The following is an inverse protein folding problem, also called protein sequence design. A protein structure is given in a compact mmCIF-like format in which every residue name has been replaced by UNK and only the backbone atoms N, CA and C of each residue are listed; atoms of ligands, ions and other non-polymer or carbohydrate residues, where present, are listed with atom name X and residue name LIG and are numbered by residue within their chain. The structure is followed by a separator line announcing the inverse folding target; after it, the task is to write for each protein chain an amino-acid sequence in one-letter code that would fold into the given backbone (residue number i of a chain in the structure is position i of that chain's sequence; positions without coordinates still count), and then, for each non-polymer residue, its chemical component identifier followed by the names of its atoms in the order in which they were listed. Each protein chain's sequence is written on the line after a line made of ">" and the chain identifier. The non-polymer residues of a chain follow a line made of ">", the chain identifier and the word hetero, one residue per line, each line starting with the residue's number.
data_IF_368819473908
#
_entry.id   IF_368819473908
#
_cell.length_a   1.000
_cell.length_b   1.000
_cell.length_c   1.000
_cell.angle_alpha   90.00
_cell.angle_beta   90.00
_cell.angle_gamma   90.00
#
_symmetry.space_group_name_H-M   'P 1'
#
loop_
_entity.id
_entity.type
_entity.pdbx_description
1 polymer ?
#
# COMPACT_ATOMS: atom_id res chain seq x y z
N UNK A 1 -4.21 49.27 14.95
CA UNK A 1 -5.30 49.00 14.05
C UNK A 1 -5.03 49.40 12.36
N UNK A 2 -5.51 47.96 12.11
CA UNK A 2 -4.77 48.26 10.48
C UNK A 2 -6.66 47.63 9.90
N UNK A 3 -6.80 48.72 8.76
CA UNK A 3 -7.96 48.55 8.18
C UNK A 3 -8.00 47.38 7.12
N UNK A 4 -8.41 46.69 7.22
CA UNK A 4 -8.63 45.82 6.17
C UNK A 4 -9.65 46.46 4.99
N UNK A 5 -9.49 46.93 3.99
CA UNK A 5 -10.57 47.30 2.81
C UNK A 5 -10.98 46.49 2.18
N UNK A 6 -12.55 45.73 2.11
CA UNK A 6 -12.50 44.69 0.72
C UNK A 6 -12.62 45.46 -0.32
N UNK A 7 -12.73 44.29 -1.45
CA UNK A 7 -12.96 44.50 -2.61
C UNK A 7 -13.33 43.44 -3.02
N UNK A 8 -14.97 44.08 -3.48
CA UNK A 8 -16.18 42.93 -4.15
C UNK A 8 -15.79 43.86 -5.43
N UNK A 9 -15.75 42.82 -6.34
CA UNK A 9 -16.72 42.90 -7.69
C UNK A 9 -16.54 41.63 -8.29
N UNK A 10 -17.67 41.38 -9.33
CA UNK A 10 -18.29 40.38 -9.57
C UNK A 10 -17.60 40.86 -10.67
N UNK A 11 -16.66 39.58 -11.76
CA UNK A 11 -16.35 39.17 -13.19
C UNK A 11 -17.28 38.31 -13.60
N UNK A 12 -18.01 39.02 -14.54
CA UNK A 12 -18.85 37.25 -15.52
C UNK A 12 -18.33 36.99 -16.73
N UNK A 13 -18.66 35.89 -17.02
CA UNK A 13 -17.58 35.35 -17.78
C UNK A 13 -17.57 35.20 -19.40
N UNK A 14 -16.33 35.82 -19.76
CA UNK A 14 -16.21 35.55 -21.53
C UNK A 14 -16.02 34.23 -21.75
N UNK A 15 -17.37 34.40 -22.52
CA UNK A 15 -17.37 33.79 -23.37
C UNK A 15 -15.89 33.48 -24.71
N UNK A 16 -15.86 31.90 -24.83
CA UNK A 16 -14.90 31.58 -25.47
C UNK A 16 -15.62 30.46 -26.33
N UNK A 17 -15.85 31.20 -27.56
CA UNK A 17 -16.73 30.08 -28.90
C UNK A 17 -15.56 28.88 -28.84
N UNK A 18 -15.52 28.20 -28.95
CA UNK A 18 -15.00 26.40 -28.47
C UNK A 18 -15.76 25.77 -30.48
N UNK A 19 -14.87 25.70 -31.10
CA UNK A 19 -15.30 25.62 -32.19
C UNK A 19 -14.89 23.54 -32.09
N UNK A 20 -16.21 23.03 -32.76
CA UNK A 20 -16.44 21.50 -32.85
C UNK A 20 -15.15 21.23 -33.77
N UNK A 21 -13.87 20.72 -33.18
CA UNK A 21 -13.47 19.91 -34.22
C UNK A 21 -13.90 18.52 -34.06
N UNK A 22 -14.76 18.44 -35.23
CA UNK A 22 -15.29 17.21 -35.70
C UNK A 22 -13.77 15.79 -36.85
N UNK A 23 -13.36 15.69 -35.29
CA UNK A 23 -12.31 14.20 -36.54
C UNK A 23 -13.32 13.16 -36.18
N UNK A 24 -13.16 12.30 -37.26
CA UNK A 24 -13.60 11.02 -36.94
C UNK A 24 -13.40 10.55 -35.80
N UNK A 25 -14.29 9.62 -35.34
CA UNK A 25 -14.06 9.02 -33.67
C UNK A 25 -13.15 8.12 -34.11
N UNK A 26 -12.10 8.20 -33.50
CA UNK A 26 -10.93 7.36 -33.36
C UNK A 26 -11.06 6.20 -32.79
N UNK A 27 -11.96 4.50 -33.37
CA UNK A 27 -12.08 3.54 -32.71
C UNK A 27 -11.19 3.26 -31.81
N UNK A 28 -11.32 3.87 -30.79
CA UNK A 28 -10.77 2.85 -29.40
C UNK A 28 -11.18 1.47 -30.01
N UNK A 29 -9.65 0.60 -29.74
CA UNK A 29 -9.82 -0.41 -29.69
C UNK A 29 -10.42 -1.18 -28.21
N UNK A 30 -10.61 -1.91 -28.04
CA UNK A 30 -11.17 -2.55 -27.00
C UNK A 30 -9.83 -3.10 -26.51
N UNK A 31 -9.15 -2.36 -25.45
CA UNK A 31 -7.91 -2.75 -24.64
C UNK A 31 -8.58 -4.04 -23.74
N UNK A 32 -9.08 -5.25 -23.92
CA UNK A 32 -8.56 -6.18 -23.22
C UNK A 32 -9.65 -6.56 -22.48
N UNK A 33 -11.14 -6.44 -22.62
CA UNK A 33 -12.39 -7.01 -21.96
C UNK A 33 -12.24 -8.35 -21.48
N UNK A 34 -10.98 -9.27 -21.40
CA UNK A 34 -11.17 -10.48 -21.83
C UNK A 34 -10.43 -10.99 -19.96
N UNK A 35 -9.88 -9.75 -19.32
CA UNK A 35 -9.76 -10.71 -17.65
C UNK A 35 -10.48 -9.93 -16.97
N UNK A 36 -11.41 -9.22 -17.13
CA UNK A 36 -12.47 -8.77 -15.92
C UNK A 36 -13.86 -9.42 -15.95
N UNK A 37 -14.26 -10.64 -16.81
CA UNK A 37 -15.14 -11.04 -16.72
C UNK A 37 -15.06 -12.77 -15.65
N UNK A 38 -14.03 -12.99 -14.69
CA UNK A 38 -13.97 -13.80 -13.66
C UNK A 38 -14.36 -12.85 -12.16
N UNK A 39 -14.61 -11.82 -12.11
CA UNK A 39 -14.84 -11.48 -10.80
C UNK A 39 -16.68 -11.78 -10.65
N UNK A 40 -16.78 -13.30 -9.89
CA UNK A 40 -18.27 -13.24 -9.26
C UNK A 40 -19.25 -12.28 -8.69
N UNK A 41 -19.77 -12.00 -10.05
CA UNK A 41 -21.03 -10.74 -8.96
C UNK A 41 -21.93 -12.34 -8.05
N UNK A 42 -22.16 -12.02 -6.84
CA UNK A 42 -23.37 -12.27 -5.91
C UNK A 42 -22.78 -12.94 -4.32
N UNK A 43 -22.33 -11.70 -3.82
CA UNK A 43 -21.87 -12.66 -2.32
C UNK A 43 -20.00 -12.09 -1.92
N UNK A 44 -20.16 -10.92 -1.49
CA UNK A 44 -18.33 -10.82 -1.21
C UNK A 44 -18.19 -11.39 -0.38
N UNK A 45 -17.07 -12.67 -0.73
CA UNK A 45 -16.38 -13.60 0.14
C UNK A 45 -15.21 -12.41 -0.01
N UNK A 46 -14.65 -11.51 0.65
CA UNK A 46 -13.42 -11.36 0.36
C UNK A 46 -12.44 -12.41 -0.33
N UNK A 47 -11.78 -11.91 -1.31
CA UNK A 47 -10.82 -13.25 -1.93
C UNK A 47 -9.80 -12.97 -0.94
N UNK A 48 -9.36 -13.96 -0.03
CA UNK A 48 -8.13 -14.39 0.61
C UNK A 48 -7.18 -13.41 0.01
N UNK A 49 -7.28 -12.13 1.05
CA UNK A 49 -5.91 -11.21 0.83
C UNK A 49 -4.46 -12.14 1.39
N UNK A 50 -3.33 -12.36 0.60
CA UNK A 50 -2.29 -12.61 1.27
C UNK A 50 -2.44 -12.18 2.93
N UNK A 51 -3.25 -11.58 3.60
CA UNK A 51 -3.56 -10.99 5.20
C UNK A 51 -4.56 -10.98 5.36
N UNK A 52 -4.67 -12.62 5.13
CA UNK A 52 -6.06 -13.78 5.65
C UNK A 52 -6.11 -13.37 7.68
N UNK A 53 -4.94 -12.35 8.25
CA UNK A 53 -4.93 -12.19 9.58
C UNK A 53 -6.11 -11.65 9.98
N UNK A 54 -5.82 -10.25 9.22
CA UNK A 54 -7.16 -8.90 9.48
C UNK A 54 -7.81 -9.12 8.52
N UNK A 55 -8.94 -9.25 9.03
CA UNK A 55 -10.56 -9.19 8.78
C UNK A 55 -10.28 -7.50 8.16
N UNK A 56 -10.11 -7.10 7.61
CA UNK A 56 -9.87 -5.17 7.44
C UNK A 56 -10.99 -5.32 6.07
N UNK A 57 -11.85 -4.54 6.45
CA UNK A 57 -12.60 -4.24 5.99
C UNK A 57 -12.61 -2.98 4.78
N UNK A 58 -11.49 -3.09 3.80
CA UNK A 58 -11.31 -2.14 2.85
C UNK A 58 -12.59 -1.82 1.91
N UNK A 59 -12.62 -0.55 1.57
CA UNK A 59 -13.60 -0.11 0.65
C UNK A 59 -13.37 -1.07 -0.54
N UNK A 60 -14.88 -1.10 -1.44
CA UNK A 60 -14.56 -1.86 -2.74
C UNK A 60 -13.48 -1.24 -3.59
N UNK A 61 -13.16 -2.11 -4.19
CA UNK A 61 -11.49 -1.39 -4.97
C UNK A 61 -12.19 -0.76 -6.31
N UNK A 62 -11.75 0.30 -6.82
CA UNK A 62 -11.93 1.07 -7.92
C UNK A 62 -12.47 0.58 -9.03
N UNK A 63 -13.04 0.69 -9.76
CA UNK A 63 -13.07 -0.07 -11.20
C UNK A 63 -12.78 0.20 -11.99
N UNK A 64 -11.89 1.41 -12.13
CA UNK A 64 -10.91 1.55 -13.26
C UNK A 64 -9.30 1.83 -12.88
N UNK A 65 -8.34 1.32 -13.38
CA UNK A 65 -6.73 1.29 -13.29
C UNK A 65 -6.92 2.80 -12.48
N UNK A 66 -7.04 3.98 -13.65
CA UNK A 66 -6.71 5.25 -13.38
C UNK A 66 -7.03 5.54 -11.59
N UNK A 67 -8.55 5.42 -11.65
CA UNK A 67 -8.75 5.33 -10.65
C UNK A 67 -7.90 5.13 -9.11
N UNK A 68 -7.87 3.28 -9.39
CA UNK A 68 -6.88 2.50 -8.49
C UNK A 68 -5.56 3.64 -8.07
N UNK A 69 -4.69 4.18 -8.83
CA UNK A 69 -3.49 4.37 -9.17
C UNK A 69 -4.09 6.17 -8.34
N UNK A 70 -5.16 7.00 -8.86
CA UNK A 70 -4.82 8.18 -8.26
C UNK A 70 -5.66 8.00 -6.27
N UNK A 71 -6.35 6.85 -6.12
CA UNK A 71 -6.67 6.85 -5.06
C UNK A 71 -5.67 6.38 -3.65
N UNK A 72 -4.47 5.94 -4.30
CA UNK A 72 -2.92 5.33 -3.85
C UNK A 72 -2.40 6.69 -3.58
N UNK A 73 -2.16 7.51 -5.29
CA UNK A 73 -1.45 8.94 -4.74
C UNK A 73 -1.98 9.38 -4.02
N UNK A 74 -3.30 9.76 -3.62
CA UNK A 74 -4.46 10.35 -2.80
C UNK A 74 -3.88 10.19 -1.49
N UNK A 75 -4.54 8.90 -0.90
CA UNK A 75 -4.72 8.07 0.28
C UNK A 75 -3.05 7.80 1.36
N UNK A 76 -2.02 7.33 0.27
CA UNK A 76 -0.80 6.69 0.57
C UNK A 76 0.11 7.95 1.51
N UNK A 77 -0.08 9.13 0.90
CA UNK A 77 0.86 9.86 1.75
C UNK A 77 -0.28 10.77 3.23
N UNK A 78 -1.07 10.33 3.38
CA UNK A 78 -1.79 10.52 4.54
C UNK A 78 -1.19 9.04 5.99
N UNK A 79 -1.32 8.23 4.85
CA UNK A 79 -0.72 6.98 5.85
C UNK A 79 0.58 6.81 6.12
N UNK A 80 1.28 7.56 5.57
CA UNK A 80 2.99 7.26 5.35
C UNK A 80 3.17 8.47 6.25
N UNK A 81 2.69 9.57 7.01
CA UNK A 81 2.96 10.57 7.52
C UNK A 81 2.30 9.82 9.37
N UNK A 82 0.98 9.41 9.16
CA UNK A 82 0.92 8.93 10.32
C UNK A 82 1.83 8.04 11.14
N UNK A 83 2.41 7.00 9.66
CA UNK A 83 3.50 5.75 9.51
C UNK A 83 4.88 6.52 10.52
N UNK A 84 5.29 7.74 9.91
CA UNK A 84 6.35 8.71 10.76
C UNK A 84 6.14 8.78 11.82
N UNK A 85 4.78 9.63 12.25
CA UNK A 85 4.71 10.24 13.69
C UNK A 85 4.77 9.13 14.68
N UNK A 86 4.60 7.64 14.01
CA UNK A 86 4.42 6.83 14.94
C UNK A 86 5.35 5.79 15.09
N UNK A 87 6.65 6.60 14.67
CA UNK A 87 7.80 5.60 15.04
C UNK A 87 8.35 4.51 13.51
N UNK A 88 7.23 4.10 12.58
CA UNK A 88 7.54 3.26 11.67
C UNK A 88 8.46 4.11 10.55
N UNK A 89 9.40 4.12 10.25
CA UNK A 89 10.41 4.91 9.04
C UNK A 89 10.18 4.26 8.19
N UNK A 90 10.22 3.04 8.39
CA UNK A 90 10.75 1.74 7.17
C UNK A 90 9.25 1.33 6.67
N UNK A 91 7.88 1.78 7.06
CA UNK A 91 7.24 1.75 6.06
C UNK A 91 6.64 2.95 5.52
N UNK A 92 6.97 4.07 6.24
CA UNK A 92 7.02 5.37 5.05
C UNK A 92 7.73 5.47 3.94
N UNK A 93 8.85 5.15 4.35
CA UNK A 93 10.12 4.79 2.71
C UNK A 93 9.31 3.97 1.83
N UNK A 94 8.94 2.91 2.56
CA UNK A 94 8.46 1.73 1.01
C UNK A 94 7.18 2.32 0.62
N UNK A 95 6.27 2.99 1.67
CA UNK A 95 5.25 3.70 0.84
C UNK A 95 5.30 5.18 -0.23
N UNK A 96 6.83 5.75 0.43
CA UNK A 96 7.38 6.76 -0.53
C UNK A 96 7.44 6.20 -1.86
N UNK A 97 8.03 5.41 -1.95
CA UNK A 97 8.67 4.44 -2.99
C UNK A 97 7.75 4.29 -4.02
N UNK A 98 6.41 3.13 -3.21
CA UNK A 98 5.20 3.26 -4.53
C UNK A 98 4.69 3.98 -4.47
N UNK A 99 4.39 5.20 -4.36
CA UNK A 99 3.95 7.05 -4.61
C UNK A 99 4.70 7.34 -5.82
N UNK A 100 5.87 7.32 -5.56
CA UNK A 100 7.10 7.88 -6.71
C UNK A 100 7.56 6.95 -7.89
N UNK A 101 6.84 5.77 -7.73
CA UNK A 101 6.52 5.16 -9.36
C UNK A 101 5.47 5.21 -10.09
N UNK A 102 3.93 5.78 -9.43
CA UNK A 102 2.65 5.81 -9.66
C UNK A 102 2.49 7.17 -10.09
N UNK A 103 3.47 8.35 -9.29
CA UNK A 103 2.79 9.71 -9.63
C UNK A 103 3.22 9.97 -11.15
N UNK A 104 3.92 9.25 -11.79
CA UNK A 104 4.07 9.54 -13.51
C UNK A 104 3.21 9.41 -14.12
N UNK A 105 1.64 8.93 -13.51
CA UNK A 105 0.57 8.75 -14.14
C UNK A 105 -0.84 9.78 -13.68
N UNK A 106 -0.89 11.29 -13.96
CA UNK A 106 -1.10 11.77 -13.64
C UNK A 106 -2.96 12.43 -14.31
N UNK A 107 -3.28 11.45 -15.15
CA UNK A 107 -3.99 11.50 -16.03
C UNK A 107 -4.52 10.38 -17.22
N UNK A 108 -5.70 10.22 -17.92
CA UNK A 108 -5.94 9.41 -18.59
C UNK A 108 -5.03 9.04 -19.75
N UNK A 109 -4.24 10.72 -20.26
CA UNK A 109 -2.87 10.25 -21.65
C UNK A 109 -1.53 10.05 -20.59
N UNK A 110 -2.03 10.44 -19.75
CA UNK A 110 -0.31 10.09 -18.82
C UNK A 110 -0.22 8.27 -18.98
N UNK A 111 -1.58 7.86 -18.15
CA UNK A 111 -1.63 6.09 -18.37
C UNK A 111 -1.62 5.66 -19.56
N UNK A 112 -2.31 6.04 -20.82
CA UNK A 112 -2.18 5.69 -21.76
C UNK A 112 -0.44 5.72 -22.83
N UNK A 113 -0.04 7.14 -21.91
CA UNK A 113 1.47 7.24 -23.10
C UNK A 113 2.20 6.03 -21.97
N UNK A 114 2.00 5.69 -20.72
CA UNK A 114 2.93 5.02 -19.71
C UNK A 114 2.93 3.91 -19.99
N UNK A 115 1.88 2.94 -20.50
CA UNK A 115 0.98 2.05 -20.49
C UNK A 115 2.02 1.61 -21.96
N UNK A 116 1.85 2.45 -23.11
CA UNK A 116 2.47 1.93 -24.30
C UNK A 116 4.06 1.96 -24.16
N UNK A 117 4.53 3.00 -23.64
CA UNK A 117 6.19 3.41 -23.84
C UNK A 117 6.68 2.90 -22.26
N UNK A 118 6.35 2.74 -21.33
CA UNK A 118 6.57 2.77 -19.88
C UNK A 118 6.32 1.04 -19.61
N UNK A 119 6.73 1.02 -18.25
CA UNK A 119 6.58 -0.26 -17.58
C UNK A 119 5.48 -0.62 -16.13
N UNK A 120 4.65 0.23 -16.83
CA UNK A 120 3.18 0.69 -16.09
C UNK A 120 3.04 -0.64 -14.84
N UNK A 121 2.87 -2.12 -15.62
CA UNK A 121 2.01 -2.93 -15.07
C UNK A 121 3.56 -3.55 -13.79
N UNK A 122 4.41 -3.57 -14.55
CA UNK A 122 5.90 -3.45 -13.14
C UNK A 122 5.69 -2.74 -12.19
N UNK A 123 5.84 -1.40 -12.54
CA UNK A 123 5.56 -0.22 -11.74
C UNK A 123 4.41 -0.49 -10.78
N UNK A 124 3.09 -0.95 -10.98
CA UNK A 124 1.97 -1.31 -10.39
C UNK A 124 1.90 -2.40 -9.36
N UNK A 125 3.10 -3.46 -9.81
CA UNK A 125 3.34 -4.86 -9.10
C UNK A 125 3.99 -4.51 -8.13
N UNK A 126 5.31 -3.50 -8.36
CA UNK A 126 6.15 -3.53 -7.18
C UNK A 126 5.52 -2.24 -6.48
N UNK A 127 4.94 -1.51 -6.95
CA UNK A 127 4.25 -0.80 -5.86
C UNK A 127 3.29 -1.14 -4.79
N UNK A 128 2.62 -2.10 -5.74
CA UNK A 128 1.92 -3.19 -4.59
C UNK A 128 2.56 -3.81 -3.38
N UNK A 129 4.22 -4.33 -3.95
CA UNK A 129 4.33 -5.26 -2.95
C UNK A 129 5.42 -4.28 -1.76
N UNK A 130 5.58 -3.63 -2.41
CA UNK A 130 5.97 -2.13 -1.34
C UNK A 130 4.92 -1.40 0.00
N UNK A 131 4.02 -1.34 -0.79
CA UNK A 131 2.01 -1.08 -0.04
C UNK A 131 2.25 -2.68 0.64
N UNK A 132 2.40 -3.65 0.33
CA UNK A 132 1.83 -4.97 1.07
C UNK A 132 3.22 -5.03 2.15
N UNK A 133 4.41 -5.02 2.17
CA UNK A 133 5.45 -4.82 3.25
C UNK A 133 5.60 -3.68 4.11
N UNK A 134 4.97 -2.13 3.24
CA UNK A 134 4.63 -1.23 4.58
C UNK A 134 3.66 -1.47 5.57
N UNK A 135 3.06 -2.27 5.10
CA UNK A 135 1.33 -2.15 5.77
C UNK A 135 1.87 -3.55 6.93
N UNK A 136 2.60 -4.48 6.49
CA UNK A 136 3.75 -5.77 7.78
C UNK A 136 4.37 -5.00 8.67
N UNK A 137 5.07 -3.34 7.98
CA UNK A 137 6.25 -3.22 8.87
C UNK A 137 5.28 -1.76 9.81
N UNK A 138 4.17 -1.55 9.82
CA UNK A 138 3.29 -0.48 10.07
C UNK A 138 2.89 -1.31 11.18
N UNK A 139 2.51 -2.57 10.84
CA UNK A 139 1.30 -3.20 12.15
C UNK A 139 2.40 -3.52 13.40
N UNK A 140 3.68 -4.17 12.74
CA UNK A 140 4.56 -4.41 13.95
C UNK A 140 5.25 -3.59 14.30
N UNK A 141 5.90 -2.53 13.78
CA UNK A 141 6.51 -1.43 14.41
C UNK A 141 5.44 -0.16 15.29
N UNK A 142 4.61 -0.10 14.62
CA UNK A 142 3.09 1.03 15.42
C UNK A 142 1.53 0.30 15.35
N UNK A 143 1.95 -0.78 16.55
CA UNK A 143 0.21 -1.47 16.34
C UNK A 143 -0.35 -0.44 16.76
N UNK A 144 -1.82 -0.37 16.46
CA UNK A 144 -3.14 0.77 17.40
C UNK A 144 -2.60 1.91 16.37
N UNK A 145 -1.96 2.05 15.17
CA UNK A 145 -2.34 2.91 14.09
C UNK A 145 -3.01 2.42 13.02
N UNK A 146 -3.71 3.66 12.43
CA UNK A 146 -4.41 2.86 11.41
C UNK A 146 -3.62 3.32 10.20
N UNK A 147 -1.95 3.49 10.14
CA UNK A 147 -1.38 3.93 9.01
C UNK A 147 -1.03 1.86 7.99
N UNK A 148 -1.03 0.70 8.10
CA UNK A 148 -0.75 -0.77 8.27
C UNK A 148 -2.16 -0.51 7.42
N UNK A 149 -3.30 -0.94 8.12
CA UNK A 149 -4.67 -0.53 7.22
C UNK A 149 -4.84 0.42 6.05
N UNK A 150 -4.09 1.29 6.07
CA UNK A 150 -4.36 2.26 5.07
C UNK A 150 -3.59 2.08 3.64
N UNK A 151 -1.92 1.21 4.06
CA UNK A 151 -1.55 0.90 2.98
C UNK A 151 -1.98 -0.35 2.91
N UNK A 152 -2.42 -1.24 3.71
CA UNK A 152 -3.09 -2.56 3.04
C UNK A 152 -4.45 -2.46 2.25
N UNK A 153 -5.15 -1.51 2.70
CA UNK A 153 -6.37 -1.07 1.81
C UNK A 153 -5.79 -0.66 0.03
N UNK A 154 -4.84 0.52 0.31
CA UNK A 154 -4.24 1.14 -1.15
C UNK A 154 -3.71 -0.15 -1.82
N UNK A 155 -3.04 -1.33 -1.28
CA UNK A 155 -2.58 -2.68 -2.22
C UNK A 155 -3.54 -3.46 -2.65
N UNK A 156 -4.38 -4.13 -1.79
CA UNK A 156 -5.88 -4.57 -2.69
C UNK A 156 -6.41 -3.82 -3.50
N UNK A 157 -6.26 -2.47 -3.83
CA UNK A 157 -6.77 -1.40 -4.93
C UNK A 157 -6.01 -1.48 -6.03
N UNK A 158 -4.88 -2.24 -6.25
CA UNK A 158 -3.70 -2.32 -6.95
C UNK A 158 -3.84 -4.16 -7.64
N UNK A 159 -4.36 -4.68 -7.00
CA UNK A 159 -4.35 -6.40 -7.27
C UNK A 159 -5.24 -6.32 -8.17
N UNK A 160 -6.65 -5.81 -8.51
CA UNK A 160 -7.09 -6.43 -10.05
C UNK A 160 -6.17 -5.61 -11.37
N UNK A 161 -5.59 -5.03 -10.97
CA UNK A 161 -4.67 -4.47 -11.98
C UNK A 161 -3.16 -4.60 -12.18
N UNK A 162 -2.68 -5.83 -11.25
CA UNK A 162 -1.56 -6.26 -11.11
C UNK A 162 -1.58 -7.40 -12.06
N UNK A 163 -0.26 -7.45 -12.95
CA UNK A 163 -0.08 -8.74 -13.93
C UNK A 163 0.16 -10.23 -13.43
N UNK A 164 0.57 -10.01 -12.08
CA UNK A 164 1.14 -11.38 -11.67
C UNK A 164 0.29 -11.07 -9.98
N UNK A 165 -0.86 -11.10 -9.67
CA UNK A 165 -1.38 -10.94 -8.51
C UNK A 165 -0.91 -11.99 -7.24
N UNK A 166 -0.86 -13.14 -7.96
CA UNK A 166 -0.55 -14.54 -6.97
C UNK A 166 0.82 -14.48 -6.80
N UNK A 167 2.01 -13.70 -7.04
CA UNK A 167 3.61 -13.76 -6.96
C UNK A 167 3.48 -12.52 -5.18
N UNK A 168 3.30 -13.45 -4.34
CA UNK A 168 3.55 -12.44 -3.02
C UNK A 168 4.88 -12.68 -2.53
N UNK A 169 5.47 -11.77 -1.51
CA UNK A 169 7.16 -12.07 -1.11
C UNK A 169 6.61 -13.20 0.11
N UNK A 170 5.50 -13.38 0.50
CA UNK A 170 5.34 -14.31 1.60
C UNK A 170 4.97 -15.93 1.03
N UNK A 171 4.62 -15.75 0.31
CA UNK A 171 4.52 -17.42 -0.73
C UNK A 171 5.97 -18.33 -1.16
N UNK A 172 6.57 -17.61 -1.07
CA UNK A 172 8.36 -17.66 -1.63
C UNK A 172 8.92 -18.56 -0.04
N UNK A 173 8.07 -17.63 1.25
CA UNK A 173 8.82 -17.88 2.00
C UNK A 173 8.45 -19.67 2.67
N UNK A 174 7.19 -19.80 2.28
CA UNK A 174 6.37 -20.96 2.72
C UNK A 174 6.98 -22.45 1.84
N UNK A 175 7.15 -21.69 0.70
CA UNK A 175 8.21 -23.09 -0.18
C UNK A 175 9.39 -23.32 -0.47
N UNK A 176 9.99 -22.23 1.00
CA UNK A 176 11.27 -22.12 0.63
C UNK A 176 11.79 -23.12 2.09
N UNK A 177 10.46 -23.29 2.86
CA UNK A 177 11.29 -24.61 4.20
C UNK A 177 11.30 -25.28 3.11
N UNK A 178 12.03 -26.23 3.31
CA UNK A 178 12.44 -27.68 2.99
C UNK A 178 11.15 -28.74 3.63
N UNK A 179 10.53 -28.97 2.71
CA UNK A 179 9.40 -30.30 2.64
C UNK A 179 10.07 -31.32 4.18
N UNK A 180 11.52 -31.67 4.29
CA UNK A 180 11.82 -32.75 5.43
C UNK A 180 11.78 -32.36 6.53
N UNK A 181 11.34 -30.75 6.96
CA UNK A 181 11.45 -30.40 8.43
C UNK A 181 9.97 -30.88 8.50
N UNK A 182 8.68 -30.28 7.65
CA UNK A 182 7.48 -30.38 8.17
C UNK A 182 6.59 -32.07 8.49
N UNK A 183 7.67 -33.23 8.05
CA UNK A 183 7.31 -34.73 8.39
C UNK A 183 7.99 -34.78 9.80
N UNK A 184 9.33 -34.10 10.21
CA UNK A 184 9.80 -34.58 11.83
C UNK A 184 8.53 -34.16 13.12
N UNK A 185 7.48 -32.98 12.49
CA UNK A 185 6.97 -33.37 13.91
C UNK A 185 6.39 -34.54 14.01
N UNK A 186 6.96 -35.01 15.49
CA UNK A 186 6.26 -36.18 16.22
C UNK A 186 5.11 -36.35 16.16
N UNK A 187 4.64 -37.65 16.52
CA UNK A 187 3.00 -37.93 16.35
C UNK A 187 2.76 -37.66 17.38
N UNK A 188 2.05 -36.65 17.92
CA UNK A 188 1.42 -36.44 19.37
C UNK A 188 0.82 -37.43 19.84
N UNK A 189 1.98 -37.80 20.98
CA UNK A 189 1.26 -39.35 21.80
C UNK A 189 0.00 -39.04 22.50
N UNK A 190 -0.87 -39.91 22.07
CA UNK A 190 -2.59 -39.61 23.08
C UNK A 190 -1.93 -39.85 24.57
N UNK A 191 -1.92 -38.77 25.61
CA UNK A 191 -2.36 -39.37 26.71
C UNK A 191 -1.12 -38.53 28.10
N UNK A 192 -1.04 -37.63 28.67
CA UNK A 192 -1.06 -37.72 29.52
C UNK A 192 -1.53 -36.19 30.51
N UNK A 193 -3.02 -36.32 31.03
CA UNK A 193 -3.43 -34.99 31.80
C UNK A 193 -2.06 -34.72 33.12
N UNK A 194 -1.16 -34.28 32.64
CA UNK A 194 -0.04 -33.56 34.07
C UNK A 194 -1.06 -32.29 34.33
N UNK A 195 -1.80 -32.41 34.96
CA UNK A 195 -2.17 -31.15 36.21
C UNK A 195 -0.95 -30.42 36.76
N UNK A 196 -0.71 -29.41 36.60
CA UNK A 196 0.86 -28.71 37.28
C UNK A 196 0.40 -27.20 37.26
N UNK A 197 0.90 -26.43 38.66
CA UNK A 197 -0.02 -25.61 39.06
C UNK A 197 1.03 -24.02 38.66
N UNK A 198 -0.17 -22.98 39.36
CA UNK A 198 -0.05 -21.31 39.58
C UNK A 198 1.06 -21.26 40.24
N UNK A 199 2.17 -20.70 39.39
CA UNK A 199 3.45 -19.59 40.07
C UNK A 199 4.03 -18.57 39.01
N UNK A 200 3.27 -17.48 39.47
CA UNK A 200 4.41 -16.28 38.62
C UNK A 200 5.17 -16.22 40.23
N UNK A 201 6.81 -15.50 39.77
CA UNK A 201 6.99 -14.51 39.73
C UNK A 201 7.82 -13.74 39.05
N UNK A 202 7.42 -12.09 38.83
CA UNK A 202 8.18 -11.65 37.68
C UNK A 202 9.66 -11.69 37.63
N UNK A 203 10.41 -11.21 36.37
CA UNK A 203 11.86 -11.18 36.20
C UNK A 203 11.66 -10.02 35.34
N UNK A 204 11.70 -9.05 36.16
CA UNK A 204 12.64 -7.17 35.82
C UNK A 204 14.06 -7.73 35.20
N UNK A 205 14.04 -7.97 33.59
CA UNK A 205 15.07 -7.96 33.20
C UNK A 205 15.51 -6.40 33.05
N UNK A 206 16.49 -5.91 33.54
CA UNK A 206 17.21 -4.28 33.54
C UNK A 206 18.03 -4.43 32.46
N UNK A 207 17.58 -3.70 31.17
CA UNK A 207 18.31 -3.37 30.39
C UNK A 207 19.28 -2.14 30.07
N UNK A 208 21.08 -2.20 30.22
CA UNK A 208 21.78 -1.53 30.87
C UNK A 208 22.07 -0.27 29.71
N UNK A 209 22.17 0.52 29.77
CA UNK A 209 22.14 1.95 29.18
C UNK A 209 23.28 1.98 28.24
N UNK A 210 23.21 1.64 26.95
CA UNK A 210 24.41 2.25 25.95
C UNK A 210 24.44 3.91 26.06
N UNK A 211 25.69 3.85 26.28
CA UNK A 211 26.11 5.28 25.95
C UNK A 211 26.43 6.03 24.96
N UNK A 212 25.55 7.02 24.43
CA UNK A 212 25.62 8.19 23.60
C UNK A 212 27.02 8.56 23.07
N UNK A 213 27.86 8.18 22.15
CA UNK A 213 28.78 8.47 21.98
C UNK A 213 28.19 9.85 20.81
N UNK A 214 27.99 10.73 20.92
CA UNK A 214 27.93 11.98 20.21
C UNK A 214 29.22 12.60 19.60
N UNK A 215 29.30 11.79 18.24
CA UNK A 215 30.90 12.63 17.54
C UNK A 215 29.97 14.01 16.82
N UNK A 216 30.89 14.40 17.21
CA UNK A 216 31.24 16.36 16.80
C UNK A 216 31.68 15.70 15.40
N UNK A 217 31.37 16.47 14.34
CA UNK A 217 31.72 16.88 13.23
C UNK A 217 31.52 17.93 13.18
N UNK A 218 33.46 18.26 12.98
CA UNK A 218 33.85 19.83 12.39
C UNK A 218 33.71 19.65 11.27
N UNK A 219 33.38 21.06 10.72
CA UNK A 219 33.95 21.13 9.30
C UNK A 219 33.24 22.69 8.76
N UNK A 220 35.15 23.16 9.64
CA UNK A 220 35.33 24.78 8.81
C UNK A 220 35.64 24.31 7.46
N UNK A 221 35.94 25.65 6.67
CA UNK A 221 36.46 25.78 5.13
C UNK A 221 35.99 25.22 3.85
N UNK A 222 35.33 26.22 3.13
CA UNK A 222 36.01 27.45 2.64
C UNK A 222 34.28 28.01 1.66
#
# INVERSE_FOLDING_TARGET
>A
AISVQGCGQACSPRGSSVHPFAGPPVAWMPLHESWLHHAPALGAQPWPTAFSFFTLRCPPAPKTELAAIQDVIEEVPKAWELAERAGAPVAALLAKRAVGRLEKVKGPFHLYAYTQFGSLLGDIHDSRMDLEQAAQNAHEESPGTKAGDMFACAADNLIPYDPNPNIHPMDRRISAVPLPLLALTPPSAPGSMATMPHASPGSQRQVPGGHRQTSAAVASFL
#
